data_IF_180780231612
#
_entry.id   IF_180780231612
#
_cell.length_a   1.000
_cell.length_b   1.000
_cell.length_c   1.000
_cell.angle_alpha   90.00
_cell.angle_beta   90.00
_cell.angle_gamma   90.00
#
_symmetry.space_group_name_H-M   'P 1'
#
loop_
_entity.id
_entity.type
_entity.pdbx_description
1 polymer ?
#
# COMPACT_ATOMS: atom_id res chain seq x y z
N UNK A 1 -20.05 -41.44 34.13
CA UNK A 1 -21.12 -40.85 32.77
C UNK A 1 -20.70 -39.60 32.87
N UNK A 2 -20.03 -38.64 32.11
CA UNK A 2 -19.46 -37.80 32.04
C UNK A 2 -20.18 -36.94 30.60
N UNK A 3 -20.88 -35.95 30.62
CA UNK A 3 -21.77 -35.50 29.13
C UNK A 3 -20.53 -34.71 29.58
N UNK A 4 -19.70 -34.20 29.08
CA UNK A 4 -18.80 -33.17 28.18
C UNK A 4 -19.62 -32.02 27.32
N UNK A 5 -20.18 -31.28 27.43
CA UNK A 5 -20.84 -30.88 25.86
C UNK A 5 -19.59 -30.18 25.25
N UNK A 6 -19.50 -30.73 24.56
CA UNK A 6 -18.73 -29.71 23.30
C UNK A 6 -19.55 -29.18 22.83
N UNK A 7 -19.83 -28.19 22.96
CA UNK A 7 -20.40 -27.02 22.00
C UNK A 7 -19.21 -26.57 21.15
N UNK A 8 -18.90 -26.74 20.04
CA UNK A 8 -18.60 -26.10 18.81
C UNK A 8 -19.22 -24.52 19.18
N UNK A 9 -18.70 -23.68 19.37
CA UNK A 9 -18.91 -22.22 19.69
C UNK A 9 -19.63 -21.98 18.21
N UNK A 10 -20.74 -21.32 18.29
CA UNK A 10 -22.02 -20.95 16.97
C UNK A 10 -21.80 -19.46 16.95
N UNK A 11 -20.80 -19.58 16.43
CA UNK A 11 -19.99 -17.85 15.96
C UNK A 11 -21.54 -17.13 15.67
N UNK A 12 -21.65 -16.48 16.18
CA UNK A 12 -22.70 -15.56 15.84
C UNK A 12 -22.45 -14.58 14.69
N UNK A 13 -23.95 -14.76 13.66
CA UNK A 13 -24.16 -13.94 12.42
C UNK A 13 -23.51 -12.72 12.33
N UNK A 14 -22.97 -11.93 13.23
CA UNK A 14 -22.18 -10.82 13.44
C UNK A 14 -20.93 -11.19 13.08
N UNK A 15 -20.53 -12.07 14.01
CA UNK A 15 -18.55 -12.61 14.49
C UNK A 15 -18.47 -13.23 12.67
N UNK A 16 -19.43 -14.16 11.76
CA UNK A 16 -19.24 -14.75 10.73
C UNK A 16 -19.01 -13.64 9.53
N UNK A 17 -19.87 -12.35 10.09
CA UNK A 17 -19.56 -10.63 8.82
C UNK A 17 -18.78 -10.07 9.45
N UNK A 18 -17.91 -10.33 10.28
CA UNK A 18 -17.01 -9.53 10.41
C UNK A 18 -15.29 -10.15 10.27
N UNK A 19 -15.44 -11.37 10.44
CA UNK A 19 -14.06 -12.45 9.68
C UNK A 19 -14.41 -12.12 8.62
N UNK A 20 -15.47 -12.39 7.88
CA UNK A 20 -15.39 -12.36 6.33
C UNK A 20 -14.80 -11.03 5.53
N UNK A 21 -15.15 -9.94 6.37
CA UNK A 21 -14.87 -8.36 5.83
C UNK A 21 -13.48 -7.82 6.21
N UNK A 22 -13.31 -8.72 7.29
CA UNK A 22 -11.17 -8.54 8.00
C UNK A 22 -10.66 -9.19 7.00
N UNK A 23 -10.79 -10.72 6.56
CA UNK A 23 -10.30 -11.75 5.65
C UNK A 23 -9.90 -11.09 4.65
N UNK A 24 -11.49 -10.36 3.95
CA UNK A 24 -11.16 -9.12 2.21
C UNK A 24 -10.79 -8.05 2.70
N UNK A 25 -10.48 -7.55 3.81
CA UNK A 25 -9.36 -6.50 3.44
C UNK A 25 -7.91 -6.91 3.65
N UNK A 26 -7.44 -7.99 4.71
CA UNK A 26 -6.25 -8.79 4.72
C UNK A 26 -6.11 -8.99 3.22
N UNK A 27 -6.88 -9.69 2.72
CA UNK A 27 -6.19 -10.50 1.43
C UNK A 27 -6.14 -9.04 -0.13
N UNK A 28 -6.84 -8.31 0.55
CA UNK A 28 -7.02 -6.85 -0.95
C UNK A 28 -5.59 -6.06 -0.01
N UNK A 29 -5.50 -6.04 1.19
CA UNK A 29 -3.85 -5.61 1.79
C UNK A 29 -2.68 -6.12 0.90
N UNK A 30 -3.09 -7.61 1.07
CA UNK A 30 -1.46 -8.25 0.54
C UNK A 30 -1.63 -8.17 -0.57
N UNK A 31 -2.45 -8.23 -1.64
CA UNK A 31 -2.30 -8.35 -3.11
C UNK A 31 -1.89 -6.65 -3.54
N UNK A 32 -2.84 -6.25 -3.16
CA UNK A 32 -2.57 -4.51 -3.49
C UNK A 32 -0.55 -4.09 -3.01
N UNK A 33 -0.19 -4.86 -1.94
CA UNK A 33 1.13 -4.69 -1.60
C UNK A 33 2.42 -5.27 -3.10
N UNK A 34 1.39 -6.68 -3.22
CA UNK A 34 2.60 -7.22 -4.24
C UNK A 34 2.10 -6.60 -5.46
N UNK A 35 1.32 -6.15 -5.86
CA UNK A 35 0.93 -5.05 -7.00
C UNK A 35 1.88 -3.65 -7.06
N UNK A 36 2.28 -3.39 -5.87
CA UNK A 36 2.89 -1.83 -5.33
C UNK A 36 5.01 -2.38 -5.62
N UNK A 37 5.22 -3.88 -4.74
CA UNK A 37 6.08 -4.28 -5.31
C UNK A 37 6.96 -4.83 -6.36
N UNK A 38 5.62 -4.84 -7.38
CA UNK A 38 5.99 -5.18 -9.09
C UNK A 38 6.28 -3.52 -9.65
N UNK A 39 6.12 -2.74 -9.44
CA UNK A 39 6.21 -1.78 -9.57
C UNK A 39 7.75 -1.23 -9.28
N UNK A 40 8.08 -1.56 -8.03
CA UNK A 40 9.21 -0.99 -7.84
C UNK A 40 10.43 -2.49 -8.24
N UNK A 41 9.96 -3.56 -9.17
CA UNK A 41 11.11 -3.87 -10.16
C UNK A 41 11.61 -3.72 -11.27
N UNK A 42 11.11 -2.71 -11.43
CA UNK A 42 11.43 -1.45 -12.36
C UNK A 42 12.03 -0.56 -11.66
N UNK A 43 13.45 -0.06 -11.30
CA UNK A 43 13.76 0.45 -10.41
C UNK A 43 14.07 2.39 -10.62
N UNK A 44 13.03 3.30 -9.95
CA UNK A 44 12.61 4.38 -10.23
C UNK A 44 14.23 5.26 -10.53
N UNK A 45 13.59 6.05 -11.11
CA UNK A 45 14.74 7.00 -12.17
C UNK A 45 15.67 7.35 -11.09
N UNK A 46 15.03 8.08 -9.80
CA UNK A 46 15.78 8.46 -8.97
C UNK A 46 16.63 7.93 -7.93
N UNK A 47 16.31 6.19 -8.16
CA UNK A 47 17.69 5.47 -7.60
C UNK A 47 19.10 5.10 -8.56
N UNK A 48 18.64 5.19 -9.92
CA UNK A 48 19.48 4.96 -10.81
C UNK A 48 20.07 5.78 -10.89
N UNK A 49 19.90 7.24 -10.72
CA UNK A 49 20.39 8.39 -10.82
C UNK A 49 21.85 8.75 -9.68
N UNK A 50 20.78 8.37 -8.86
CA UNK A 50 21.43 8.43 -7.18
C UNK A 50 22.84 7.28 -7.49
N UNK A 51 22.65 6.36 -7.94
CA UNK A 51 23.86 5.23 -8.29
C UNK A 51 25.26 5.89 -9.18
N UNK A 52 24.21 6.66 -10.36
CA UNK A 52 25.51 7.15 -11.29
C UNK A 52 26.00 8.32 -10.88
N UNK A 53 26.08 8.73 -10.01
CA UNK A 53 26.18 10.50 -9.40
C UNK A 53 27.15 10.48 -8.38
N UNK A 54 28.18 8.98 -8.35
CA UNK A 54 29.04 9.27 -7.47
C UNK A 54 30.28 9.66 -8.19
N UNK A 55 31.46 10.75 -7.82
CA UNK A 55 32.46 10.74 -7.66
C UNK A 55 33.49 10.16 -8.29
N UNK A 56 34.27 10.28 -9.43
CA UNK A 56 35.46 9.79 -9.37
C UNK A 56 35.95 9.44 -7.88
N UNK A 57 36.44 8.20 -7.27
CA UNK A 57 37.27 7.94 -6.14
C UNK A 57 36.12 7.87 -5.01
N UNK A 58 35.18 8.40 -4.72
CA UNK A 58 34.07 7.88 -3.82
C UNK A 58 33.77 6.95 -3.28
N UNK A 59 34.15 6.04 -2.42
CA UNK A 59 34.26 4.78 -2.21
C UNK A 59 32.55 4.61 -2.12
N UNK A 60 31.72 5.45 -2.42
CA UNK A 60 30.00 5.26 -2.31
C UNK A 60 29.77 4.76 -4.09
N UNK A 61 30.93 5.52 -4.59
CA UNK A 61 31.04 4.56 -6.25
C UNK A 61 31.01 2.95 -6.30
N UNK A 62 31.43 2.37 -5.79
CA UNK A 62 31.56 1.02 -5.60
C UNK A 62 30.53 0.28 -4.70
N UNK A 63 29.18 1.33 -4.59
CA UNK A 63 28.08 0.35 -3.84
C UNK A 63 27.95 -0.92 -4.94
N UNK A 64 27.41 -2.21 -4.74
CA UNK A 64 27.13 -3.02 -5.40
C UNK A 64 25.49 -2.40 -6.38
N UNK A 65 25.72 -3.42 -7.38
CA UNK A 65 24.20 -2.70 -7.83
C UNK A 65 22.65 -3.54 -7.17
N UNK A 66 23.49 -4.40 -6.53
CA UNK A 66 22.22 -4.83 -5.23
C UNK A 66 21.36 -4.28 -4.81
N UNK A 67 22.46 -2.89 -4.23
CA UNK A 67 22.21 -2.44 -3.19
C UNK A 67 20.93 -0.81 -3.74
N UNK A 68 20.61 -1.38 -4.84
CA UNK A 68 19.77 -0.58 -5.55
C UNK A 68 18.28 -1.13 -4.92
N UNK A 69 18.15 -2.10 -5.39
CA UNK A 69 17.45 -3.12 -5.25
C UNK A 69 16.65 -3.22 -3.98
N UNK A 70 17.74 -3.23 -3.25
CA UNK A 70 17.54 -3.31 -1.82
C UNK A 70 17.09 -1.68 -0.66
N UNK A 71 17.57 -0.69 -1.59
CA UNK A 71 16.74 0.34 -1.46
C UNK A 71 15.38 0.75 -2.14
N UNK A 72 15.40 0.38 -3.16
CA UNK A 72 14.15 0.05 -3.75
C UNK A 72 12.46 -0.62 -3.03
N UNK A 73 13.54 -1.89 -2.62
CA UNK A 73 12.92 -2.49 -1.87
C UNK A 73 11.99 -1.97 -0.23
N UNK A 74 12.73 -1.73 0.49
CA UNK A 74 13.07 -0.74 1.46
C UNK A 74 11.80 0.52 1.40
N UNK A 75 12.22 0.99 0.47
CA UNK A 75 11.10 1.85 -0.35
C UNK A 75 9.67 1.68 -0.24
N UNK A 76 9.52 0.31 -0.96
CA UNK A 76 8.53 0.07 -1.16
C UNK A 76 7.51 -0.36 -0.16
N UNK A 77 8.48 -1.36 0.85
CA UNK A 77 7.70 -2.06 2.46
C UNK A 77 7.49 -0.71 3.21
N UNK A 78 8.35 0.80 3.25
CA UNK A 78 7.98 1.72 3.92
C UNK A 78 7.08 2.26 3.52
N UNK A 79 6.57 3.02 2.00
CA UNK A 79 5.49 3.55 1.70
C UNK A 79 4.27 2.23 1.77
N UNK A 80 4.47 1.19 1.74
CA UNK A 80 3.27 0.39 1.40
C UNK A 80 2.47 0.69 2.91
N UNK A 81 3.93 0.52 4.08
CA UNK A 81 3.22 0.15 5.64
C UNK A 81 2.67 1.75 6.19
N UNK A 82 3.68 2.87 5.42
CA UNK A 82 3.32 4.03 5.98
C UNK A 82 2.17 4.77 5.49
N UNK A 83 1.98 4.72 3.86
CA UNK A 83 1.02 5.15 3.13
C UNK A 83 0.20 4.31 2.71
N UNK A 84 0.04 3.47 2.03
CA UNK A 84 -1.12 2.59 1.32
C UNK A 84 -2.39 2.03 2.40
N UNK A 85 -1.84 1.59 3.23
CA UNK A 85 -2.22 0.63 4.22
C UNK A 85 -3.42 1.71 4.69
N UNK A 86 -2.62 2.51 5.56
CA UNK A 86 -3.52 3.43 5.93
C UNK A 86 -4.65 4.51 5.24
N UNK A 87 -3.56 4.84 3.81
CA UNK A 87 -4.90 5.41 3.34
C UNK A 87 -6.12 4.07 2.35
N UNK A 88 -5.57 3.03 2.10
CA UNK A 88 -6.66 1.95 1.87
C UNK A 88 -7.96 1.71 3.12
N UNK A 89 -7.24 1.74 4.36
CA UNK A 89 -8.37 1.36 4.94
C UNK A 89 -9.03 2.67 5.29
N UNK A 90 -8.73 4.20 5.94
CA UNK A 90 -9.23 5.22 6.04
C UNK A 90 -10.00 5.79 4.49
N UNK A 91 -10.08 5.62 3.52
CA UNK A 91 -10.82 6.07 2.13
C UNK A 91 -11.46 4.56 2.36
N UNK A 92 -11.83 2.91 2.56
CA UNK A 92 -12.30 2.65 2.63
C UNK A 92 -13.63 2.41 3.63
N UNK A 93 -13.03 3.34 5.30
CA UNK A 93 -13.58 3.67 5.81
C UNK A 93 -14.93 4.94 6.13
N UNK A 94 -13.96 6.23 5.09
CA UNK A 94 -14.63 7.42 4.69
C UNK A 94 -15.77 6.76 3.57
N UNK A 95 -15.72 5.83 2.49
CA UNK A 95 -15.95 5.47 1.43
C UNK A 95 -17.17 4.32 1.12
N UNK A 96 -17.50 4.09 2.56
CA UNK A 96 -18.40 2.77 2.95
C UNK A 96 -19.57 2.96 2.44
N UNK A 97 -19.99 3.81 2.49
CA UNK A 97 -21.75 4.38 1.59
C UNK A 97 -21.69 4.93 0.45
N UNK A 98 -20.26 5.05 -0.12
CA UNK A 98 -20.74 5.98 -1.63
C UNK A 98 -19.77 5.01 -2.69
N UNK A 99 -19.71 3.59 -2.68
CA UNK A 99 -19.08 3.38 -3.31
C UNK A 99 -17.48 3.12 -3.81
N UNK A 100 -17.04 2.40 -4.68
CA UNK A 100 -15.86 1.87 -5.01
C UNK A 100 -14.95 3.27 -5.53
N UNK A 101 -15.00 4.14 -6.17
CA UNK A 101 -15.02 5.54 -6.79
C UNK A 101 -14.79 6.09 -5.92
N UNK A 102 -16.00 6.80 -4.97
CA UNK A 102 -15.73 7.81 -3.84
C UNK A 102 -15.00 7.11 -2.95
N UNK A 103 -14.61 5.75 -2.43
CA UNK A 103 -13.67 5.34 -1.53
C UNK A 103 -12.14 5.39 -2.54
N UNK A 104 -11.97 5.29 -3.25
CA UNK A 104 -10.62 5.25 -3.97
C UNK A 104 -10.31 6.74 -4.19
N UNK A 105 -11.25 7.55 -4.49
CA UNK A 105 -10.44 9.35 -4.29
C UNK A 105 -10.43 9.33 -2.69
N UNK A 106 -10.85 9.03 -1.98
CA UNK A 106 -10.64 9.51 -0.54
C UNK A 106 -9.33 8.82 -0.44
N UNK A 107 -8.96 7.56 -0.59
CA UNK A 107 -7.78 6.83 -0.28
C UNK A 107 -6.83 7.40 -1.13
N UNK A 108 -6.92 8.41 -2.26
CA UNK A 108 -5.90 9.12 -3.00
C UNK A 108 -5.35 10.41 -2.31
N UNK A 109 -6.46 10.91 -1.90
CA UNK A 109 -6.83 12.25 -1.50
C UNK A 109 -5.67 11.71 0.13
N UNK A 110 -5.73 10.72 0.68
CA UNK A 110 -5.00 10.53 2.31
C UNK A 110 -3.70 9.77 1.74
N UNK A 111 -3.60 9.12 0.59
CA UNK A 111 -2.33 8.68 0.28
C UNK A 111 -1.24 10.11 -0.31
N UNK A 112 -1.85 11.58 -1.05
CA UNK A 112 -1.14 12.60 -1.30
C UNK A 112 -0.66 12.83 0.07
N UNK A 113 -1.42 13.50 1.22
CA UNK A 113 -1.13 13.85 2.09
C UNK A 113 -0.15 13.17 2.99
N UNK A 114 -0.35 11.74 2.77
CA UNK A 114 0.63 10.59 3.74
C UNK A 114 1.60 11.04 3.27
N UNK A 115 1.78 10.83 1.94
CA UNK A 115 3.17 11.12 1.16
C UNK A 115 3.71 12.09 0.99
N UNK A 116 3.42 13.22 0.93
CA UNK A 116 4.05 14.90 1.11
C UNK A 116 4.38 14.93 2.87
N UNK A 117 4.00 14.42 3.69
CA UNK A 117 4.03 14.71 5.32
C UNK A 117 5.36 13.38 5.51
N UNK A 118 5.46 11.97 4.99
CA UNK A 118 6.42 11.09 5.15
C UNK A 118 7.94 12.26 3.93
N UNK A 119 7.41 11.82 3.09
CA UNK A 119 8.99 13.04 2.33
C UNK A 119 9.41 13.93 2.89
N UNK A 120 8.36 14.82 3.21
CA UNK A 120 8.85 16.28 3.63
C UNK A 120 9.35 15.81 5.48
N UNK A 121 8.68 15.22 5.90
CA UNK A 121 8.70 15.76 7.52
C UNK A 121 9.62 14.63 7.82
N UNK A 122 9.76 12.96 7.49
CA UNK A 122 10.58 12.25 7.61
C UNK A 122 11.80 11.99 6.92
N UNK A 123 11.61 12.30 5.64
CA UNK A 123 12.74 12.01 4.86
C UNK A 123 13.60 13.56 4.61
N UNK A 124 13.01 14.51 5.01
CA UNK A 124 13.15 15.73 5.11
C UNK A 124 14.03 16.12 3.84
N UNK A 125 13.41 15.69 2.76
CA UNK A 125 13.64 16.40 1.04
C UNK A 125 13.11 17.56 1.10
N UNK A 126 14.40 18.67 1.56
CA UNK A 126 14.28 20.03 1.44
C UNK A 126 14.07 21.00 0.03
N UNK A 127 14.40 19.78 -1.25
CA UNK A 127 14.18 20.39 -2.28
C UNK A 127 13.34 20.55 -3.12
N UNK A 128 12.35 21.50 -3.56
CA UNK A 128 10.79 21.27 -3.83
C UNK A 128 10.60 20.70 -5.16
N UNK A 129 11.89 20.90 -5.80
CA UNK A 129 11.81 20.12 -7.40
C UNK A 129 12.06 18.77 -6.68
N UNK A 130 12.72 18.20 -6.29
CA UNK A 130 12.99 16.58 -5.45
C UNK A 130 11.62 16.21 -5.29
N UNK A 131 10.90 16.84 -4.10
CA UNK A 131 10.29 16.34 -3.42
C UNK A 131 8.94 16.22 -4.38
N UNK A 132 8.37 17.31 -5.33
CA UNK A 132 7.73 17.04 -6.63
C UNK A 132 7.64 15.75 -7.30
N UNK A 133 9.03 15.67 -7.82
CA UNK A 133 9.38 13.88 -8.63
C UNK A 133 8.79 13.40 -7.57
N UNK A 134 9.50 13.13 -6.40
CA UNK A 134 9.55 11.70 -5.35
C UNK A 134 7.95 11.97 -5.66
N UNK A 135 7.57 12.78 -5.05
CA UNK A 135 5.64 12.54 -4.42
C UNK A 135 5.33 12.15 -5.82
N UNK A 136 5.12 12.75 -6.64
CA UNK A 136 4.39 12.10 -8.30
C UNK A 136 4.69 10.50 -8.66
N UNK A 137 6.36 10.27 -8.36
CA UNK A 137 6.71 9.10 -8.65
C UNK A 137 5.80 7.70 -7.64
N UNK A 138 6.01 8.26 -6.40
CA UNK A 138 5.71 7.43 -5.50
C UNK A 138 3.93 7.23 -5.20
N UNK A 139 3.57 8.53 -5.91
CA UNK A 139 1.91 8.83 -5.89
C UNK A 139 1.19 8.06 -7.07
N UNK A 140 2.13 7.69 -8.38
CA UNK A 140 1.72 6.82 -9.63
C UNK A 140 1.65 5.78 -9.14
N UNK A 141 2.49 4.78 -8.54
CA UNK A 141 2.84 3.96 -7.77
C UNK A 141 1.94 3.20 -7.11
N UNK A 142 1.34 4.10 -5.92
CA UNK A 142 0.47 3.96 -4.85
C UNK A 142 -0.57 3.66 -5.62
N UNK A 143 -0.95 4.69 -6.38
CA UNK A 143 -2.76 4.87 -6.83
C UNK A 143 -2.85 3.37 -7.82
N UNK A 144 -1.75 2.61 -8.23
CA UNK A 144 -1.81 1.56 -8.82
C UNK A 144 -2.60 0.76 -7.91
N UNK A 145 -1.28 0.51 -6.27
CA UNK A 145 -1.79 -0.18 -5.51
C UNK A 145 -3.07 0.36 -4.76
N UNK A 146 -3.66 1.16 -5.19
CA UNK A 146 -5.13 1.81 -3.92
C UNK A 146 -6.24 1.15 -5.25
N UNK A 147 -5.71 1.26 -6.53
CA UNK A 147 -6.82 0.89 -7.35
C UNK A 147 -7.05 -0.72 -7.69
N UNK A 148 -6.08 -1.62 -7.45
CA UNK A 148 -6.29 -2.76 -6.76
C UNK A 148 -7.20 -2.88 -5.38
N UNK A 149 -6.58 -2.29 -4.28
CA UNK A 149 -7.35 -2.44 -3.06
C UNK A 149 -8.55 -2.46 -3.47
N UNK A 150 -9.35 -1.39 -4.35
CA UNK A 150 -10.66 -0.61 -4.07
C UNK A 150 -11.29 -1.65 -5.15
N UNK A 151 -10.57 -2.40 -6.23
CA UNK A 151 -11.58 -3.01 -7.13
C UNK A 151 -11.55 -4.42 -6.35
N UNK A 152 -10.66 -4.76 -5.61
CA UNK A 152 -10.87 -6.47 -4.71
C UNK A 152 -11.67 -6.14 -3.66
N UNK A 153 -11.46 -5.27 -2.80
CA UNK A 153 -12.70 -4.74 -2.04
C UNK A 153 -14.00 -4.77 -2.59
N UNK A 154 -14.39 -4.12 -3.38
CA UNK A 154 -15.35 -4.14 -4.50
C UNK A 154 -16.35 -5.42 -4.95
N UNK A 155 -15.16 -5.96 -5.77
CA UNK A 155 -15.30 -7.15 -5.91
C UNK A 155 -15.90 -8.28 -4.83
N UNK A 156 -14.83 -8.44 -3.83
CA UNK A 156 -15.29 -9.30 -2.72
C UNK A 156 -16.42 -8.72 -1.95
N UNK A 157 -16.66 -8.01 -1.86
CA UNK A 157 -17.93 -7.54 -1.22
C UNK A 157 -19.47 -7.70 -2.01
N UNK A 158 -19.80 -8.00 -2.82
CA UNK A 158 -20.64 -8.37 -3.98
C UNK A 158 -20.85 -9.55 -3.08
N UNK A 159 -22.35 -10.02 -3.02
CA UNK A 159 -22.90 -11.46 -2.67
C UNK A 159 -22.77 -12.07 -3.65
N UNK A 160 -22.26 -13.30 -3.98
CA UNK A 160 -22.72 -14.36 -5.08
C UNK A 160 -24.41 -14.57 -5.23
N UNK A 161 -24.84 -13.78 -6.53
CA UNK A 161 -25.80 -14.00 -6.82
C UNK A 161 -26.27 -15.01 -7.14
N UNK A 162 -27.59 -15.91 -6.63
CA UNK A 162 -27.70 -17.12 -6.79
C UNK A 162 -27.96 -17.16 -8.45
N UNK A 163 -27.90 -18.07 -9.03
CA UNK A 163 -27.79 -18.49 -11.00
C UNK A 163 -29.87 -18.37 -10.43
#
# INVERSE_FOLDING_TARGET
>A
MIAGSDHPASMTSRSKLLLRRTAVHLGAMHLSGALLALTFLVPPAWALDAYGAAPAGDPTADVPPFMIFLAALLACVTFHVMVQIPSGLLGSWLGRNRGALVSYAFALTVAGTLTLAFLWGVLRVGNVAELTDLWADFMARGSLGLAGYAGLTSLWARPARPA
#
